data_IF_422945399070
#
_entry.id   IF_422945399070
#
_cell.length_a   1.000
_cell.length_b   1.000
_cell.length_c   1.000
_cell.angle_alpha   90.00
_cell.angle_beta   90.00
_cell.angle_gamma   90.00
#
_symmetry.space_group_name_H-M   'P 1'
#
loop_
_entity.id
_entity.type
_entity.pdbx_description
1 polymer ?
#
# COMPACT_ATOMS: atom_id res chain seq x y z
N UNK A 1 5.44 9.10 -22.72
CA UNK A 1 4.32 8.19 -22.39
C UNK A 1 4.80 8.21 -20.75
N UNK A 2 3.63 8.07 -20.15
CA UNK A 2 3.67 7.92 -18.55
C UNK A 2 4.26 6.39 -18.42
N UNK A 3 5.16 6.37 -17.73
CA UNK A 3 5.74 4.57 -17.31
C UNK A 3 4.45 4.74 -15.78
N UNK A 4 4.29 3.61 -16.27
CA UNK A 4 2.89 3.32 -14.73
C UNK A 4 3.85 1.84 -13.75
N UNK A 5 4.53 2.90 -12.83
CA UNK A 5 4.49 1.41 -11.65
C UNK A 5 3.20 0.42 -11.00
N UNK A 6 3.65 -1.29 -11.36
CA UNK A 6 2.66 -1.96 -10.46
C UNK A 6 3.10 -2.00 -9.19
N UNK A 7 2.01 -1.48 -8.29
CA UNK A 7 2.05 -2.14 -6.98
C UNK A 7 1.41 -3.22 -6.11
N UNK A 8 2.32 -4.22 -5.39
CA UNK A 8 1.58 -5.34 -4.88
C UNK A 8 1.29 -5.26 -3.72
N UNK A 9 0.33 -4.92 -3.06
CA UNK A 9 0.22 -3.98 -1.74
C UNK A 9 -0.78 -5.32 -0.98
N UNK A 10 -0.38 -5.00 0.27
CA UNK A 10 -1.17 -6.17 1.67
C UNK A 10 -0.80 -5.60 2.70
N UNK A 11 -1.93 -5.41 3.55
CA UNK A 11 -2.20 -5.03 4.95
C UNK A 11 -2.96 -6.09 5.56
N UNK A 12 -2.53 -5.97 7.20
CA UNK A 12 -3.32 -6.65 8.30
C UNK A 12 -2.96 -5.49 9.31
N UNK A 13 -4.20 -5.81 9.87
CA UNK A 13 -4.37 -5.26 11.08
C UNK A 13 -5.90 -5.77 12.06
N UNK A 14 -5.49 -5.65 13.36
CA UNK A 14 -6.79 -6.49 14.34
C UNK A 14 -8.01 -5.16 14.28
N UNK A 15 -7.09 -3.81 14.21
CA UNK A 15 -8.30 -3.01 14.22
C UNK A 15 -9.52 -3.07 12.97
N UNK A 16 -10.48 -3.09 12.68
CA UNK A 16 -11.39 -3.27 11.89
C UNK A 16 -11.42 -1.91 11.31
N UNK A 17 -12.00 -1.28 11.76
CA UNK A 17 -12.40 -0.06 11.37
C UNK A 17 -11.29 1.10 10.69
N UNK A 18 -9.74 0.29 10.95
CA UNK A 18 -8.57 0.66 10.03
C UNK A 18 -8.18 -0.18 8.67
N UNK A 19 -8.84 -1.48 8.94
CA UNK A 19 -8.86 -1.91 8.10
C UNK A 19 -9.90 -1.47 6.44
N UNK A 20 -11.17 -1.62 6.98
CA UNK A 20 -12.05 -0.44 6.32
C UNK A 20 -11.47 0.93 5.14
N UNK A 21 -11.11 1.54 6.27
CA UNK A 21 -10.47 2.39 5.74
C UNK A 21 -9.30 2.43 4.51
N UNK A 22 -8.37 1.46 5.02
CA UNK A 22 -7.46 0.73 4.09
C UNK A 22 -7.82 0.19 2.56
N UNK A 23 -9.23 -0.58 2.64
CA UNK A 23 -9.70 -1.08 2.05
C UNK A 23 -10.74 -0.12 0.83
N UNK A 24 -11.27 0.80 1.26
CA UNK A 24 -12.24 1.88 0.93
C UNK A 24 -11.10 3.33 -0.09
N UNK A 25 -9.73 2.95 0.79
CA UNK A 25 -8.68 4.30 0.00
C UNK A 25 -8.53 3.69 -0.68
N UNK A 26 -7.57 2.73 -1.13
CA UNK A 26 -7.34 1.78 -2.49
C UNK A 26 -8.11 1.73 -3.29
N UNK A 27 -9.52 1.41 -3.39
CA UNK A 27 -10.55 1.32 -3.81
C UNK A 27 -10.98 2.65 -4.98
N UNK A 28 -10.85 3.62 -3.99
CA UNK A 28 -11.45 5.50 -3.98
C UNK A 28 -9.88 6.01 -4.66
N UNK A 29 -8.99 5.37 -4.38
CA UNK A 29 -7.52 6.25 -5.07
C UNK A 29 -6.66 5.81 -6.34
N UNK A 30 -6.89 4.48 -5.99
CA UNK A 30 -6.01 3.84 -7.26
C UNK A 30 -6.89 2.83 -8.57
N UNK A 31 -6.59 3.14 -10.06
CA UNK A 31 -7.08 2.26 -10.61
C UNK A 31 -6.46 0.50 -10.07
N UNK A 32 -7.38 -0.21 -9.92
CA UNK A 32 -6.48 -1.54 -9.52
C UNK A 32 -7.63 -2.30 -9.48
N UNK A 33 -7.25 -3.84 -8.22
CA UNK A 33 -8.25 -4.91 -7.91
C UNK A 33 -7.97 -4.78 -6.19
N UNK A 34 -8.83 -4.61 -5.24
CA UNK A 34 -9.19 -4.88 -4.37
C UNK A 34 -9.78 -5.84 -3.61
N UNK A 35 -9.25 -7.04 -2.61
CA UNK A 35 -9.49 -8.21 -2.22
C UNK A 35 -9.60 -7.78 -0.59
N UNK A 36 -10.87 -8.23 -0.11
CA UNK A 36 -11.03 -8.14 1.53
C UNK A 36 -10.98 -9.12 1.76
N UNK A 37 -10.10 -9.68 3.41
CA UNK A 37 -10.34 -10.64 3.86
C UNK A 37 -10.82 -10.27 5.05
N UNK A 38 -10.81 -11.33 6.03
CA UNK A 38 -11.33 -10.80 7.31
C UNK A 38 -10.53 -10.27 8.37
N UNK A 39 -9.32 -10.30 8.19
CA UNK A 39 -7.92 -9.07 8.99
C UNK A 39 -7.42 -8.84 8.08
N UNK A 40 -7.50 -8.86 6.58
CA UNK A 40 -6.43 -8.62 5.60
C UNK A 40 -7.11 -7.90 4.57
N UNK A 41 -6.38 -6.90 3.84
CA UNK A 41 -6.43 -6.93 2.67
C UNK A 41 -5.48 -6.54 1.64
N UNK A 42 -5.09 -7.52 0.53
CA UNK A 42 -4.50 -7.40 -0.46
C UNK A 42 -4.86 -6.40 -1.74
N UNK A 43 -4.38 -5.92 -2.78
CA UNK A 43 -4.34 -4.90 -3.64
C UNK A 43 -3.30 -4.86 -5.01
N UNK A 44 -3.63 -5.20 -6.07
CA UNK A 44 -2.83 -4.95 -7.25
C UNK A 44 -3.21 -3.35 -8.06
N UNK A 45 -2.62 -2.50 -8.24
CA UNK A 45 -2.78 -1.58 -8.79
C UNK A 45 -1.59 -0.60 -8.92
N UNK A 46 -1.83 0.87 -9.72
CA UNK A 46 -0.78 1.18 -10.66
C UNK A 46 -0.86 2.52 -10.14
N UNK A 47 0.69 3.03 -10.04
CA UNK A 47 0.74 4.57 -9.90
C UNK A 47 1.80 4.84 -11.06
N UNK A 48 1.73 6.13 -10.92
CA UNK A 48 2.89 7.27 -12.14
C UNK A 48 4.15 6.78 -11.54
N UNK A 49 4.95 6.28 -12.59
CA UNK A 49 6.77 6.13 -12.45
C UNK A 49 7.09 5.53 -11.18
N UNK A 50 6.57 5.50 -9.91
CA UNK A 50 7.45 5.38 -9.20
C UNK A 50 6.03 4.38 -7.51
N UNK A 51 6.71 4.31 -6.64
CA UNK A 51 5.86 3.99 -5.57
C UNK A 51 5.22 5.27 -5.22
N UNK A 52 3.77 5.09 -4.56
CA UNK A 52 3.09 6.20 -4.83
C UNK A 52 3.26 6.74 -2.95
N UNK A 53 4.41 7.36 -2.57
CA UNK A 53 4.87 7.56 -1.22
C UNK A 53 3.42 9.02 -0.58
N UNK A 54 3.27 10.10 -1.71
CA UNK A 54 2.38 10.59 -1.04
C UNK A 54 1.01 10.36 -0.43
N UNK A 55 0.49 9.57 -1.29
CA UNK A 55 -0.77 9.03 -1.61
C UNK A 55 -0.62 7.89 0.06
N UNK A 56 0.21 6.96 0.19
CA UNK A 56 0.34 6.11 0.97
C UNK A 56 0.62 6.51 2.19
N UNK A 57 1.46 7.78 2.23
CA UNK A 57 1.64 8.08 3.38
C UNK A 57 0.37 8.80 4.50
N UNK A 58 -0.41 9.84 3.42
CA UNK A 58 -1.99 10.13 3.75
C UNK A 58 -2.90 8.84 4.67
N UNK A 59 -2.52 7.71 3.53
CA UNK A 59 -3.00 6.23 4.24
C UNK A 59 -3.22 6.14 5.83
N UNK A 60 -1.45 6.09 5.41
CA UNK A 60 -0.73 5.30 7.18
C UNK A 60 -1.43 6.60 7.71
N UNK A 61 -1.40 8.11 7.96
CA UNK A 61 -1.44 9.08 8.51
C UNK A 61 -3.14 9.18 9.50
N UNK A 62 -3.91 8.57 8.22
CA UNK A 62 -5.14 8.26 8.32
C UNK A 62 -5.61 7.25 9.56
N UNK A 63 -5.03 6.01 10.08
CA UNK A 63 -4.83 4.91 10.70
C UNK A 63 -4.77 5.16 12.00
N UNK A 64 -5.81 4.89 12.75
CA UNK A 64 -5.63 4.87 14.50
C UNK A 64 -4.96 4.16 15.23
N UNK A 65 -4.77 2.87 14.34
CA UNK A 65 -3.75 1.91 15.49
C UNK A 65 -2.68 1.46 14.87
N UNK A 66 -2.12 2.77 14.43
CA UNK A 66 -0.77 2.41 13.33
C UNK A 66 0.30 1.59 13.42
N UNK A 67 0.88 1.32 14.53
CA UNK A 67 1.74 0.58 15.56
C UNK A 67 1.14 -0.89 15.89
N UNK A 68 -0.06 -1.53 15.19
CA UNK A 68 -0.57 -2.34 15.46
C UNK A 68 -0.46 -2.91 14.04
N UNK A 69 -0.65 -2.03 12.75
CA UNK A 69 -0.88 -2.56 10.99
C UNK A 69 0.79 -2.88 10.47
N UNK A 70 0.32 -3.71 10.06
CA UNK A 70 1.34 -4.90 8.90
C UNK A 70 0.65 -4.28 7.95
N UNK A 71 1.99 -3.35 7.36
CA UNK A 71 1.70 -3.28 5.48
C UNK A 71 3.09 -3.78 5.06
N UNK A 72 2.88 -3.76 3.29
CA UNK A 72 4.33 -4.49 2.65
C UNK A 72 3.80 -4.43 1.30
N UNK A 73 4.76 -3.67 0.81
CA UNK A 73 3.98 -2.80 -0.37
C UNK A 73 5.45 -3.23 -1.67
N UNK A 74 5.31 -3.69 -2.50
CA UNK A 74 6.53 -4.12 -3.82
C UNK A 74 5.73 -3.07 -4.74
N UNK A 75 6.85 -2.44 -5.29
CA UNK A 75 6.61 -1.22 -6.39
C UNK A 75 7.64 -2.07 -7.23
N UNK A 76 7.34 -1.68 -8.96
CA UNK A 76 8.35 -2.43 -10.17
C UNK A 76 7.60 -1.72 -11.57
N UNK A 77 8.86 -1.06 -12.02
CA UNK A 77 8.65 -0.75 -13.28
C UNK A 77 9.97 -1.59 -14.29
N UNK A 78 9.27 -1.96 -15.37
CA UNK A 78 10.02 -2.90 -15.52
C UNK A 78 11.14 -2.14 -16.89
N UNK A 79 10.43 -1.21 -17.96
CA UNK A 79 11.65 -0.05 -18.41
C UNK A 79 12.68 0.58 -18.10
N UNK A 80 12.48 1.20 -17.19
CA UNK A 80 13.56 2.03 -16.18
C UNK A 80 13.99 1.40 -15.04
N UNK A 81 13.81 -0.53 -15.13
CA UNK A 81 13.88 -1.12 -14.00
C UNK A 81 14.32 -0.72 -12.65
N UNK A 82 13.24 0.31 -12.70
CA UNK A 82 12.41 0.70 -11.27
C UNK A 82 12.09 -0.54 -10.09
N UNK A 83 12.01 -0.61 -8.91
CA UNK A 83 11.98 -1.49 -8.05
C UNK A 83 12.28 -0.99 -6.29
N UNK A 84 10.96 -0.98 -6.01
CA UNK A 84 11.18 -0.75 -4.44
C UNK A 84 10.25 -1.70 -3.59
N UNK A 85 10.88 -1.79 -2.29
CA UNK A 85 10.39 -3.15 -1.29
C UNK A 85 10.04 -2.02 -0.13
N UNK A 86 8.77 -2.03 0.76
CA UNK A 86 8.43 -1.14 1.19
C UNK A 86 7.76 -2.40 2.68
N UNK A 87 8.12 -2.07 4.17
CA UNK A 87 7.42 -2.95 4.83
C UNK A 87 7.23 -2.14 6.30
N UNK A 88 6.26 -1.51 6.50
CA UNK A 88 5.63 -0.95 7.34
C UNK A 88 4.76 -1.71 8.49
N UNK A 89 5.79 -1.22 9.81
CA UNK A 89 5.50 -2.42 11.10
C UNK A 89 6.11 -2.01 12.19
N UNK A 90 4.82 -1.66 13.70
CA UNK A 90 5.30 -0.81 14.40
C UNK A 90 5.26 0.25 14.19
N UNK A 91 4.40 1.09 13.31
CA UNK A 91 4.63 2.47 13.35
C UNK A 91 5.97 2.63 12.29
N UNK A 92 6.87 2.02 12.31
CA UNK A 92 7.73 2.61 11.20
C UNK A 92 8.05 2.02 9.77
N UNK A 93 8.81 2.88 8.53
CA UNK A 93 8.88 2.20 7.42
C UNK A 93 10.01 1.55 7.78
N UNK A 94 10.69 0.38 6.93
CA UNK A 94 11.66 -0.21 6.48
C UNK A 94 11.63 -1.13 5.06
N UNK A 95 12.53 -0.04 4.56
CA UNK A 95 12.85 0.37 3.05
C UNK A 95 13.80 -1.05 2.76
N UNK A 96 13.62 -1.81 1.77
CA UNK A 96 15.10 -3.16 1.25
C UNK A 96 15.64 -2.65 0.29
N UNK A 97 15.22 -2.35 -0.70
CA UNK A 97 15.59 -2.46 -1.80
C UNK A 97 14.56 -0.92 -2.71
#
# INVERSE_FOLDING_TARGET
>A
MANYATNIFYARTENKADLDKIEAFLDDTFDGFVNRHSDSVDAEFTSRWVYPEEEIDRLIASLEAKDKTYIKILSYEFTDEYVSFRIFSQGKWDIKL
#
